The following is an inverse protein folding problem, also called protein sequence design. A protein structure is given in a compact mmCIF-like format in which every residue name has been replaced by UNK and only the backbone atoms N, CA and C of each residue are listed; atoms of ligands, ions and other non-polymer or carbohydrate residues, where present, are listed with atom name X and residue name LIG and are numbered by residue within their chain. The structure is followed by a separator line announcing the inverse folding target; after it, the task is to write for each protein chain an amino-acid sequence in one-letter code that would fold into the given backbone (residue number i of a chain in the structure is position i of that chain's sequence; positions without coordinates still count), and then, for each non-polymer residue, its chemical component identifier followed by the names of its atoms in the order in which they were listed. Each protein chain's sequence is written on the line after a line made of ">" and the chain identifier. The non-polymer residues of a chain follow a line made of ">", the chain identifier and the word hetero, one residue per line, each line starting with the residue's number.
data_IF_574602569159
#
_entry.id   IF_574602569159
#
_cell.length_a   1.000
_cell.length_b   1.000
_cell.length_c   1.000
_cell.angle_alpha   90.00
_cell.angle_beta   90.00
_cell.angle_gamma   90.00
#
_symmetry.space_group_name_H-M   'P 1'
#
loop_
_entity.id
_entity.type
_entity.pdbx_description
1 polymer ?
#
# COMPACT_ATOMS: atom_id res chain seq x y z
N UNK A 1 40.86 -35.46 -7.77
CA UNK A 1 39.79 -36.64 -7.31
C UNK A 1 38.46 -36.33 -6.93
N UNK A 2 38.15 -35.04 -6.15
CA UNK A 2 36.91 -35.08 -5.72
C UNK A 2 35.67 -34.60 -6.90
N UNK A 3 36.73 -33.92 -7.64
CA UNK A 3 35.67 -32.96 -8.48
C UNK A 3 35.01 -34.16 -9.53
N UNK A 4 36.21 -35.12 -10.04
CA UNK A 4 36.25 -35.96 -10.49
C UNK A 4 34.54 -37.09 -9.96
N UNK A 5 34.61 -37.19 -8.82
CA UNK A 5 33.57 -37.98 -8.48
C UNK A 5 32.17 -37.08 -8.58
N UNK A 6 32.65 -35.68 -7.88
CA UNK A 6 31.34 -35.07 -7.93
C UNK A 6 30.63 -35.31 -9.27
N UNK A 7 31.29 -35.11 -10.29
CA UNK A 7 30.84 -34.85 -12.02
C UNK A 7 30.39 -36.42 -12.54
N UNK A 8 31.01 -37.41 -11.84
CA UNK A 8 30.62 -39.09 -11.93
C UNK A 8 29.25 -38.92 -11.80
N UNK A 9 28.97 -39.07 -10.16
CA UNK A 9 27.72 -38.95 -10.02
C UNK A 9 26.49 -37.81 -10.16
N UNK A 10 27.01 -36.69 -10.13
CA UNK A 10 26.03 -35.82 -10.89
C UNK A 10 25.31 -36.36 -12.83
N UNK A 11 26.35 -37.10 -12.78
CA UNK A 11 25.74 -37.65 -14.72
C UNK A 11 25.41 -39.17 -14.44
N UNK A 12 25.22 -39.51 -13.67
CA UNK A 12 24.66 -40.90 -13.34
C UNK A 12 23.44 -40.85 -12.98
N UNK A 13 23.37 -39.85 -11.88
CA UNK A 13 21.79 -39.86 -11.57
C UNK A 13 20.99 -38.39 -11.95
N UNK A 14 21.47 -38.36 -13.22
CA UNK A 14 20.49 -37.21 -13.79
C UNK A 14 19.27 -36.83 -13.50
N UNK A 15 18.10 -37.89 -13.41
CA UNK A 15 16.87 -37.54 -13.10
C UNK A 15 16.42 -37.17 -11.81
N UNK A 16 17.20 -37.62 -10.63
CA UNK A 16 17.00 -37.44 -9.10
C UNK A 16 17.38 -36.10 -8.82
N UNK A 17 18.58 -35.37 -10.19
CA UNK A 17 19.17 -34.38 -9.95
C UNK A 17 18.66 -33.54 -10.09
N UNK A 18 17.80 -33.80 -11.29
CA UNK A 18 16.72 -33.08 -11.84
C UNK A 18 15.80 -32.49 -11.23
N UNK A 19 15.14 -33.85 -10.29
CA UNK A 19 14.17 -33.67 -9.33
C UNK A 19 14.05 -32.99 -8.05
N UNK A 20 15.62 -32.77 -7.56
CA UNK A 20 15.67 -31.64 -6.61
C UNK A 20 15.72 -30.38 -7.31
N UNK A 21 16.54 -29.90 -8.10
CA UNK A 21 16.71 -28.97 -8.98
C UNK A 21 14.91 -28.01 -9.32
N UNK A 22 14.46 -29.43 -9.46
CA UNK A 22 13.03 -29.02 -9.69
C UNK A 22 11.79 -28.21 -8.37
N UNK A 23 12.28 -29.11 -7.63
CA UNK A 23 12.02 -28.94 -6.21
C UNK A 23 12.71 -27.65 -5.51
N UNK A 24 13.42 -27.34 -5.69
CA UNK A 24 14.68 -26.26 -5.24
C UNK A 24 13.59 -24.99 -6.27
N UNK A 25 13.72 -25.57 -7.44
CA UNK A 25 13.01 -23.88 -8.24
C UNK A 25 11.37 -23.98 -8.03
N UNK A 26 10.91 -24.49 -8.10
CA UNK A 26 9.57 -24.24 -7.12
C UNK A 26 9.35 -23.32 -5.73
N UNK A 27 10.52 -24.00 -5.11
CA UNK A 27 10.00 -23.29 -3.47
C UNK A 27 10.69 -21.66 -3.87
N UNK A 28 12.08 -21.83 -4.34
CA UNK A 28 12.19 -20.58 -4.52
C UNK A 28 11.94 -19.49 -5.94
N UNK A 29 10.74 -20.06 -6.79
CA UNK A 29 10.01 -19.20 -7.91
C UNK A 29 9.32 -18.59 -6.84
N UNK A 30 8.69 -19.60 -5.95
CA UNK A 30 7.09 -19.47 -5.08
C UNK A 30 7.89 -17.52 -4.04
N UNK A 31 9.10 -18.53 -3.24
CA UNK A 31 9.60 -17.26 -2.50
C UNK A 31 9.97 -15.90 -2.56
N UNK A 32 10.90 -15.82 -4.59
CA UNK A 32 11.25 -14.60 -4.85
C UNK A 32 10.04 -14.00 -5.49
N UNK A 33 8.69 -14.66 -6.07
CA UNK A 33 7.61 -13.50 -6.57
C UNK A 33 6.99 -13.30 -4.74
N UNK A 34 6.62 -13.55 -3.81
CA UNK A 34 6.15 -13.14 -2.87
C UNK A 34 6.65 -12.18 -1.67
N UNK A 35 8.32 -12.52 -2.21
CA UNK A 35 8.87 -11.70 -1.54
C UNK A 35 9.12 -10.34 -2.61
N UNK A 36 9.32 -10.08 -3.75
CA UNK A 36 9.38 -8.91 -4.73
C UNK A 36 8.02 -8.42 -4.32
N UNK A 37 6.74 -9.04 -4.28
CA UNK A 37 5.65 -8.60 -4.39
C UNK A 37 5.61 -7.76 -2.97
N UNK A 38 5.88 -8.19 -1.68
CA UNK A 38 5.96 -8.15 -0.06
C UNK A 38 6.41 -6.46 -0.36
N UNK A 39 7.62 -6.34 -0.78
CA UNK A 39 8.59 -5.00 -1.11
C UNK A 39 7.91 -4.16 -1.73
N UNK A 40 7.23 -4.39 -2.69
CA UNK A 40 6.65 -3.43 -4.08
C UNK A 40 5.46 -3.29 -3.65
N UNK A 41 4.38 -4.11 -2.88
CA UNK A 41 2.96 -3.93 -2.24
C UNK A 41 2.31 -2.80 -1.53
N UNK A 42 3.42 -2.56 -0.97
CA UNK A 42 3.43 -0.96 -0.13
C UNK A 42 3.32 0.46 -1.14
N UNK A 43 4.38 0.23 -1.80
CA UNK A 43 4.26 1.52 -2.90
C UNK A 43 3.12 1.14 -3.79
N UNK A 44 2.82 0.16 -3.72
CA UNK A 44 1.36 0.31 -4.82
C UNK A 44 0.01 0.42 -4.33
N UNK A 45 -0.37 -0.54 -3.61
CA UNK A 45 -1.00 -0.19 -2.53
C UNK A 45 -1.75 1.49 -2.15
N UNK A 46 -0.66 2.35 -1.75
CA UNK A 46 -0.53 3.51 -1.55
C UNK A 46 -0.33 4.33 -2.28
N UNK A 47 -0.70 3.86 -3.88
CA UNK A 47 -0.51 4.75 -5.21
C UNK A 47 -1.89 3.96 -5.54
N UNK A 48 -2.72 3.45 -5.46
CA UNK A 48 -3.95 2.89 -5.80
C UNK A 48 -4.95 3.54 -5.01
N UNK A 49 -5.00 3.33 -3.49
CA UNK A 49 -5.52 4.49 -2.72
C UNK A 49 -5.32 5.82 -2.59
N UNK A 50 -4.82 6.47 -3.27
CA UNK A 50 -4.12 7.84 -3.51
C UNK A 50 -4.78 7.97 -4.97
N UNK A 51 -5.54 7.12 -6.29
CA UNK A 51 -6.87 7.34 -6.72
C UNK A 51 -7.70 7.66 -6.27
N UNK A 52 -8.16 7.23 -5.11
CA UNK A 52 -9.50 7.14 -4.32
C UNK A 52 -9.79 8.84 -3.40
N UNK A 53 -8.62 9.84 -3.62
CA UNK A 53 -8.82 10.86 -2.56
C UNK A 53 -7.82 11.72 -1.65
N UNK A 54 -8.43 12.25 -1.08
CA UNK A 54 -7.97 13.12 0.47
C UNK A 54 -7.74 12.29 1.23
N UNK A 55 -6.17 12.09 1.53
CA UNK A 55 -5.83 11.33 2.79
C UNK A 55 -5.45 12.38 4.15
N UNK A 56 -4.96 13.77 3.59
CA UNK A 56 -5.39 14.53 5.26
C UNK A 56 -6.51 15.58 5.18
N UNK A 57 -6.81 15.58 6.42
CA UNK A 57 -8.03 16.95 6.36
C UNK A 57 -7.43 18.06 7.15
N UNK A 58 -7.60 19.35 6.95
CA UNK A 58 -7.32 20.53 7.60
C UNK A 58 -8.27 21.17 7.66
N UNK A 59 -8.35 21.57 9.08
CA UNK A 59 -9.66 21.96 9.93
C UNK A 59 -9.01 23.39 10.57
N UNK A 60 -10.09 24.53 11.05
CA UNK A 60 -9.62 25.61 11.50
C UNK A 60 -9.39 25.03 13.44
N UNK A 61 -8.35 25.17 13.98
CA UNK A 61 -7.60 25.38 15.08
C UNK A 61 -8.93 25.89 16.64
N UNK A 62 -9.75 24.42 16.95
CA UNK A 62 -10.84 24.66 17.95
C UNK A 62 -12.10 23.64 17.46
N UNK A 63 -11.61 23.85 15.97
CA UNK A 63 -13.28 22.64 15.18
C UNK A 63 -13.12 21.58 15.74
N UNK A 64 -11.84 20.90 16.14
CA UNK A 64 -11.40 19.44 16.24
C UNK A 64 -11.69 19.71 18.18
N UNK A 65 -11.56 20.44 19.31
CA UNK A 65 -11.54 20.22 20.19
C UNK A 65 -13.41 19.59 20.39
N UNK A 66 -13.87 20.26 19.78
CA UNK A 66 -15.77 20.06 19.70
C UNK A 66 -15.79 18.78 19.36
N UNK A 67 -15.06 17.69 18.57
CA UNK A 67 -15.70 17.03 17.53
C UNK A 67 -14.97 16.02 18.90
N UNK A 68 -13.67 15.91 19.43
CA UNK A 68 -13.39 14.97 20.08
C UNK A 68 -13.82 15.06 21.39
N UNK A 69 -14.05 16.10 22.27
CA UNK A 69 -15.58 16.32 23.48
C UNK A 69 -16.34 15.35 23.65
N UNK A 70 -17.23 16.03 22.07
CA UNK A 70 -18.39 15.46 22.15
C UNK A 70 -19.07 14.20 21.38
N UNK A 71 -17.80 13.71 21.31
CA UNK A 71 -18.15 12.29 20.43
C UNK A 71 -19.05 12.79 18.54
N UNK A 72 -19.26 13.49 18.12
CA UNK A 72 -19.86 14.50 17.21
C UNK A 72 -19.23 13.43 16.04
N UNK A 73 -19.10 13.04 15.34
CA UNK A 73 -18.86 12.49 14.02
C UNK A 73 -18.21 13.38 13.58
N UNK A 74 -17.16 12.84 12.71
CA UNK A 74 -16.86 14.00 11.42
C UNK A 74 -17.87 14.37 10.40
N UNK A 75 -18.39 15.77 11.09
CA UNK A 75 -19.51 16.67 9.79
C UNK A 75 -20.31 17.24 10.52
N UNK A 76 -20.90 16.35 11.86
CA UNK A 76 -21.85 17.09 12.53
C UNK A 76 -21.77 18.66 13.00
N UNK A 77 -21.08 18.95 12.72
CA UNK A 77 -20.69 20.99 13.78
C UNK A 77 -20.15 21.90 12.80
N UNK A 78 -21.09 22.82 12.67
CA UNK A 78 -20.49 23.75 11.88
C UNK A 78 -20.21 25.06 13.24
N UNK A 79 -18.72 24.72 12.86
CA UNK A 79 -17.94 25.52 13.37
C UNK A 79 -17.98 26.96 12.94
N UNK A 80 -18.20 27.85 13.99
CA UNK A 80 -17.66 29.32 14.30
C UNK A 80 -16.18 29.96 13.27
N UNK A 81 -15.30 29.17 13.37
CA UNK A 81 -14.24 29.01 12.88
C UNK A 81 -13.63 28.71 11.41
N UNK A 82 -13.20 29.35 10.92
CA UNK A 82 -12.82 29.00 9.44
C UNK A 82 -11.20 29.73 8.97
N UNK A 83 -10.64 28.42 7.95
CA UNK A 83 -9.72 28.85 7.48
C UNK A 83 -9.55 29.92 6.49
N UNK A 84 -8.56 30.91 6.16
CA UNK A 84 -8.68 31.77 5.09
C UNK A 84 -8.11 30.86 3.62
N UNK A 85 -8.83 31.57 2.75
CA UNK A 85 -8.44 30.58 1.38
C UNK A 85 -7.46 31.34 1.11
N UNK A 86 -7.08 32.55 1.21
CA UNK A 86 -5.73 33.00 0.45
C UNK A 86 -4.59 32.45 0.91
N UNK A 87 -4.19 31.74 1.99
CA UNK A 87 -3.73 31.07 2.38
C UNK A 87 -3.41 29.63 1.97
N UNK A 88 -4.07 29.15 1.12
CA UNK A 88 -4.48 27.89 0.85
C UNK A 88 -3.34 26.96 -0.15
N UNK A 89 -2.61 28.20 -0.91
CA UNK A 89 -1.62 28.06 -1.80
C UNK A 89 -0.60 27.71 -1.35
N UNK A 90 0.03 28.24 0.32
CA UNK A 90 0.82 28.03 0.98
C UNK A 90 1.54 26.43 1.68
N UNK A 91 0.75 25.31 1.08
CA UNK A 91 0.58 24.01 1.11
C UNK A 91 1.27 23.52 0.49
N UNK A 92 1.35 24.05 -0.72
CA UNK A 92 2.72 24.24 -1.96
C UNK A 92 4.16 24.54 -1.28
N UNK A 93 4.12 24.86 -0.78
CA UNK A 93 5.34 25.56 0.05
C UNK A 93 6.29 24.83 1.07
N UNK A 94 5.58 24.05 1.46
CA UNK A 94 5.95 22.91 2.50
C UNK A 94 7.31 22.28 2.38
N UNK A 95 7.98 21.75 2.87
CA UNK A 95 9.16 20.82 2.31
C UNK A 95 8.44 19.36 1.19
N UNK A 96 7.11 18.81 1.63
CA UNK A 96 7.13 17.97 0.96
C UNK A 96 5.73 18.45 0.09
N UNK A 97 6.24 19.39 -0.93
CA UNK A 97 5.09 19.85 -1.56
C UNK A 97 5.13 19.05 -3.11
N UNK A 98 5.84 18.52 -3.25
CA UNK A 98 6.19 17.97 -4.75
C UNK A 98 4.91 16.46 -4.22
N UNK A 99 5.12 16.03 -3.10
CA UNK A 99 4.15 14.97 -2.72
C UNK A 99 2.83 15.12 -2.52
N UNK A 100 2.33 16.61 -2.29
CA UNK A 100 1.40 17.10 -2.56
C UNK A 100 0.54 17.14 -4.17
N UNK A 101 -0.29 15.90 -4.43
CA UNK A 101 -0.82 15.94 -5.53
C UNK A 101 -1.71 16.97 -5.93
N UNK A 102 -2.63 17.25 -4.97
CA UNK A 102 -4.18 17.58 -5.44
C UNK A 102 -4.90 18.23 -4.24
N UNK A 103 -5.35 19.19 -3.97
CA UNK A 103 -6.22 19.82 -2.97
C UNK A 103 -7.32 20.63 -3.00
N UNK A 104 -8.59 20.48 -2.47
CA UNK A 104 -9.89 21.36 -2.52
C UNK A 104 -10.40 21.67 -1.21
N UNK A 105 -10.92 23.30 -0.73
CA UNK A 105 -11.65 23.61 -0.06
C UNK A 105 -13.00 23.20 0.09
N UNK A 106 -13.14 23.47 1.08
CA UNK A 106 -14.43 23.08 1.06
C UNK A 106 -15.52 24.08 2.00
N UNK A 107 -16.43 24.45 1.97
CA UNK A 107 -16.92 26.19 2.58
C UNK A 107 -18.82 24.95 3.24
N UNK A 108 -18.84 24.46 3.69
CA UNK A 108 -20.31 23.54 4.56
C UNK A 108 -21.08 24.58 4.71
N UNK A 109 -22.46 24.51 4.45
CA UNK A 109 -23.91 24.29 5.14
C UNK A 109 -24.87 23.67 5.12
N UNK A 110 -26.07 23.92 6.13
CA UNK A 110 -26.89 23.51 6.12
C UNK A 110 -28.17 24.08 5.62
N UNK A 111 -28.93 23.67 4.10
CA UNK A 111 -29.78 24.60 3.86
C UNK A 111 -31.36 23.31 3.75
N UNK A 112 -32.65 24.44 3.24
CA UNK A 112 -34.02 23.25 3.38
C UNK A 112 -33.86 23.56 1.85
N UNK A 113 -34.31 21.87 1.08
CA UNK A 113 -35.27 22.43 -0.45
C UNK A 113 -36.39 22.21 0.17
N UNK A 114 -37.36 22.88 -1.15
CA UNK A 114 -38.80 22.52 -1.21
C UNK A 114 -39.18 21.44 -0.98
N UNK A 115 -40.19 21.81 0.26
CA UNK A 115 -40.68 20.56 0.94
C UNK A 115 -40.12 20.33 2.08
N UNK A 116 -38.90 21.34 2.92
CA UNK A 116 -38.80 21.40 4.52
C UNK A 116 -37.56 20.18 4.63
N UNK A 117 -37.17 19.44 3.66
CA UNK A 117 -36.13 18.50 3.72
C UNK A 117 -34.54 19.52 3.93
N UNK A 118 -33.66 19.13 5.07
CA UNK A 118 -32.89 19.88 5.46
C UNK A 118 -31.75 18.97 4.52
N UNK A 119 -30.50 19.50 3.74
CA UNK A 119 -29.77 18.99 2.95
C UNK A 119 -28.43 19.19 3.78
N UNK A 120 -27.26 18.68 3.53
CA UNK A 120 -25.89 19.51 3.52
C UNK A 120 -25.59 19.47 1.89
N UNK A 121 -24.82 21.10 2.44
CA UNK A 121 -24.24 21.62 0.81
C UNK A 121 -23.03 22.16 1.32
N UNK A 122 -22.29 21.47 0.22
CA UNK A 122 -20.72 22.15 0.14
C UNK A 122 -20.36 22.87 -0.90
N UNK A 123 -19.97 24.10 -0.91
CA UNK A 123 -18.84 25.16 -1.90
C UNK A 123 -17.50 24.53 -2.09
N UNK A 124 -17.05 24.16 -3.15
CA UNK A 124 -15.60 23.77 -3.38
C UNK A 124 -15.21 24.45 -4.83
N UNK A 125 -13.77 24.20 -5.03
CA UNK A 125 -13.21 24.28 -6.19
C UNK A 125 -13.32 23.28 -6.90
N UNK A 126 -13.67 23.24 -8.06
CA UNK A 126 -14.42 22.03 -9.36
C UNK A 126 -13.01 22.01 -10.42
N UNK A 127 -12.41 23.06 -11.00
CA UNK A 127 -11.26 23.25 -11.47
C UNK A 127 -10.63 24.98 -11.21
N UNK A 128 -10.17 24.77 -10.57
CA UNK A 128 -9.28 26.38 -10.21
C UNK A 128 -7.72 26.08 -10.21
N UNK A 129 -7.33 27.35 -11.22
CA UNK A 129 -6.37 27.96 -11.29
C UNK A 129 -5.73 29.06 -10.44
N UNK A 130 -4.51 28.27 -9.70
CA UNK A 130 -4.07 29.04 -8.17
C UNK A 130 -2.70 29.47 -8.63
N UNK A 131 -2.27 30.77 -8.67
CA UNK A 131 -0.93 31.26 -8.58
C UNK A 131 0.02 31.24 -7.43
N UNK A 132 0.48 29.99 -7.25
CA UNK A 132 1.35 29.83 -5.85
C UNK A 132 2.06 30.78 -5.66
N UNK A 133 2.96 31.03 -4.42
CA UNK A 133 3.63 31.86 -3.73
C UNK A 133 5.05 31.89 -4.20
N UNK A 134 5.42 30.33 -5.15
CA UNK A 134 6.87 30.36 -5.51
C UNK A 134 6.37 31.14 -6.93
N UNK A 135 5.47 31.40 -7.63
CA UNK A 135 5.45 31.98 -9.18
C UNK A 135 4.89 31.04 -10.14
N UNK A 136 5.01 29.88 -9.32
CA UNK A 136 4.18 28.18 -9.88
C UNK A 136 2.94 28.85 -9.92
N UNK A 137 2.02 28.24 -11.09
CA UNK A 137 0.70 27.54 -11.12
C UNK A 137 0.52 26.19 -11.25
N UNK A 138 -0.96 25.87 -10.60
CA UNK A 138 -1.50 24.82 -10.06
C UNK A 138 -3.15 24.96 -10.67
N UNK A 139 -3.54 23.88 -11.50
CA UNK A 139 -5.01 23.55 -11.66
C UNK A 139 -5.38 22.32 -10.46
N UNK A 140 -5.69 22.84 -9.55
CA UNK A 140 -6.32 21.99 -8.53
C UNK A 140 -7.96 22.00 -8.24
N UNK A 141 -8.68 20.99 -7.66
CA UNK A 141 -10.13 21.15 -7.09
C UNK A 141 -10.73 19.45 -6.81
N UNK A 142 -12.02 19.90 -7.23
CA UNK A 142 -12.48 18.56 -7.19
C UNK A 142 -12.80 17.60 -7.72
N UNK A 143 -12.71 18.09 -9.47
CA UNK A 143 -12.59 17.11 -10.40
C UNK A 143 -11.11 16.65 -10.49
N UNK A 144 -9.94 17.08 -10.10
CA UNK A 144 -8.76 16.10 -10.20
C UNK A 144 -8.89 14.82 -9.27
N UNK A 145 -9.12 15.82 -7.99
CA UNK A 145 -9.15 14.80 -6.63
C UNK A 145 -10.39 13.72 -6.92
N UNK A 146 -11.67 13.67 -7.32
CA UNK A 146 -12.58 12.28 -7.14
C UNK A 146 -12.87 11.94 -8.59
N UNK A 147 -12.02 11.84 -9.19
CA UNK A 147 -11.99 11.17 -10.59
C UNK A 147 -12.71 9.49 -10.72
N UNK A 148 -12.55 8.90 -9.59
CA UNK A 148 -13.84 7.88 -9.76
C UNK A 148 -15.30 8.25 -9.53
N UNK A 149 -15.88 9.46 -9.17
CA UNK A 149 -17.28 9.61 -8.98
C UNK A 149 -17.42 9.40 -10.61
N UNK A 150 -19.17 8.88 -10.40
CA UNK A 150 -19.83 8.65 -11.72
C UNK A 150 -20.55 9.89 -11.85
N UNK A 151 -20.53 10.48 -13.30
CA UNK A 151 -21.22 11.67 -12.88
C UNK A 151 -22.30 11.35 -14.25
N UNK A 152 -23.50 11.64 -14.23
CA UNK A 152 -24.67 12.02 -15.21
C UNK A 152 -24.56 13.03 -15.42
N UNK A 153 -24.80 13.95 -16.81
CA UNK A 153 -24.29 15.16 -17.08
C UNK A 153 -23.05 15.67 -16.96
N UNK A 154 -22.77 16.72 -16.59
CA UNK A 154 -21.24 17.76 -16.45
C UNK A 154 -20.89 18.16 -15.16
N UNK A 155 -19.86 18.21 -15.41
CA UNK A 155 -19.03 18.62 -13.54
C UNK A 155 -19.72 19.82 -13.68
N UNK A 156 -19.74 20.50 -12.50
CA UNK A 156 -19.51 22.28 -12.42
C UNK A 156 -17.99 22.68 -12.59
N UNK A 157 -18.13 23.99 -13.09
CA UNK A 157 -16.56 24.77 -13.15
C UNK A 157 -16.74 26.10 -12.12
N UNK A 158 -15.79 26.16 -11.52
CA UNK A 158 -16.15 27.54 -10.19
C UNK A 158 -16.78 28.75 -11.22
N UNK A 159 -16.77 29.25 -12.20
CA UNK A 159 -17.69 29.92 -13.18
C UNK A 159 -19.50 29.85 -12.89
N UNK A 160 -20.02 28.64 -12.51
CA UNK A 160 -21.09 28.28 -12.99
C UNK A 160 -22.27 28.56 -11.45
N UNK A 161 -22.12 30.35 -11.26
CA UNK A 161 -22.96 30.78 -10.14
C UNK A 161 -24.31 30.12 -10.37
N UNK A 162 -25.34 29.75 -11.41
CA UNK A 162 -26.67 29.35 -11.27
C UNK A 162 -26.95 27.65 -11.20
N UNK A 163 -25.71 26.67 -11.45
CA UNK A 163 -26.25 25.48 -11.46
C UNK A 163 -25.42 24.54 -9.77
N UNK A 164 -25.63 23.62 -9.74
CA UNK A 164 -25.55 22.55 -8.97
C UNK A 164 -25.03 21.40 -9.19
N UNK A 165 -24.62 20.88 -8.64
CA UNK A 165 -24.21 18.93 -8.46
C UNK A 165 -24.98 17.90 -7.51
N UNK A 166 -25.90 17.02 -7.69
CA UNK A 166 -26.37 16.50 -6.22
C UNK A 166 -26.21 15.24 -6.71
N UNK A 167 -26.13 15.10 -5.58
CA UNK A 167 -26.08 13.34 -5.19
C UNK A 167 -27.62 12.32 -5.36
N UNK A 168 -27.04 11.41 -6.37
CA UNK A 168 -27.85 10.41 -7.20
C UNK A 168 -29.33 10.14 -5.89
N UNK A 169 -29.01 9.37 -4.87
CA UNK A 169 -30.03 8.90 -3.61
C UNK A 169 -30.58 10.42 -3.84
N UNK A 170 -30.16 11.37 -3.20
CA UNK A 170 -30.89 12.98 -2.47
C UNK A 170 -31.50 13.20 -3.75
N UNK A 171 -31.04 13.48 -5.25
CA UNK A 171 -32.21 13.39 -6.30
C UNK A 171 -33.41 12.82 -6.57
N UNK A 172 -32.94 11.53 -6.52
CA UNK A 172 -34.33 10.25 -6.54
C UNK A 172 -35.00 10.67 -5.33
N UNK A 173 -34.78 10.81 -4.26
CA UNK A 173 -35.79 11.05 -3.06
C UNK A 173 -36.37 12.16 -2.99
N UNK A 174 -36.25 13.24 -3.83
CA UNK A 174 -36.97 14.29 -4.02
C UNK A 174 -37.62 14.21 -5.81
N UNK A 175 -37.34 13.43 -6.24
CA UNK A 175 -37.68 13.44 -8.03
C UNK A 175 -37.10 14.86 -8.61
N UNK A 176 -35.75 14.76 -8.53
CA UNK A 176 -35.06 15.63 -9.36
C UNK A 176 -34.32 15.54 -10.33
N UNK A 177 -34.60 15.63 -11.63
CA UNK A 177 -33.57 15.59 -12.90
C UNK A 177 -32.58 16.54 -13.56
N UNK A 178 -31.64 15.82 -13.90
CA UNK A 178 -30.81 16.87 -14.76
C UNK A 178 -31.71 17.68 -15.44
N UNK A 179 -30.89 18.67 -15.23
CA UNK A 179 -31.00 19.67 -15.97
C UNK A 179 -32.61 20.54 -15.24
N UNK A 180 -33.51 19.80 -14.00
CA UNK A 180 -34.46 20.52 -13.17
C UNK A 180 -33.90 21.92 -12.21
N UNK A 181 -35.26 22.60 -12.07
CA UNK A 181 -35.06 23.23 -10.83
C UNK A 181 -34.90 22.89 -9.54
N UNK A 182 -34.08 23.41 -8.92
CA UNK A 182 -34.09 23.18 -7.39
C UNK A 182 -34.16 24.27 -6.99
N UNK A 183 -34.58 24.19 -5.78
CA UNK A 183 -35.08 26.37 -4.77
C UNK A 183 -34.50 25.30 -3.55
N UNK A 184 -33.06 26.03 -2.75
CA UNK A 184 -32.94 25.80 -1.68
C UNK A 184 -33.44 27.35 -1.25
N UNK A 185 -33.14 27.16 -0.22
CA UNK A 185 -33.63 28.34 1.44
C UNK A 185 -32.79 27.69 2.38
N UNK A 186 -31.93 29.17 1.92
CA UNK A 186 -30.99 29.67 3.12
C UNK A 186 -30.82 31.06 4.14
N UNK A 187 -30.74 31.59 5.20
CA UNK A 187 -30.88 32.75 5.88
C UNK A 187 -31.98 32.85 5.65
N UNK A 188 -33.60 32.52 5.13
CA UNK A 188 -34.58 33.30 4.92
C UNK A 188 -34.97 33.70 3.29
N UNK A 189 -33.82 33.51 2.80
CA UNK A 189 -33.75 34.01 1.48
C UNK A 189 -34.12 32.13 -0.17
N UNK A 190 -34.64 32.80 -0.72
CA UNK A 190 -34.94 31.68 -1.79
C UNK A 190 -33.48 31.37 -2.75
N UNK A 191 -33.01 30.61 -2.82
CA UNK A 191 -32.33 30.79 -3.98
C UNK A 191 -32.41 29.94 -5.40
N UNK A 192 -32.55 30.08 -6.97
CA UNK A 192 -32.68 28.77 -7.47
C UNK A 192 -30.96 28.63 -8.52
N UNK A 193 -31.32 26.73 -8.50
CA UNK A 193 -30.33 26.40 -9.31
C UNK A 193 -31.43 25.40 -10.04
N UNK A 194 -30.02 25.37 -11.21
CA UNK A 194 -30.48 24.26 -12.09
C UNK A 194 -29.30 23.41 -12.01
N UNK A 195 -29.75 22.05 -12.10
CA UNK A 195 -28.94 20.47 -11.57
C UNK A 195 -28.17 20.26 -13.17
N UNK A 196 -27.19 20.50 -13.05
CA UNK A 196 -25.38 20.21 -14.16
C UNK A 196 -25.28 18.78 -13.76
N UNK A 197 -25.11 18.21 -12.87
CA UNK A 197 -24.99 16.63 -13.01
C UNK A 197 -24.97 16.62 -11.72
N UNK A 198 -25.87 14.68 -11.77
CA UNK A 198 -25.75 14.24 -10.69
C UNK A 198 -24.53 12.81 -10.73
N UNK A 199 -24.03 13.21 -9.02
CA UNK A 199 -23.08 12.42 -8.76
C UNK A 199 -24.04 11.16 -8.05
N UNK A 200 -22.90 10.35 -8.47
CA UNK A 200 -22.92 8.71 -7.75
C UNK A 200 -20.92 8.71 -6.73
N UNK A 201 -20.66 8.79 -5.57
CA UNK A 201 -19.60 8.29 -5.30
C UNK A 201 -18.98 7.38 -4.82
N UNK A 202 -19.82 6.51 -4.82
CA UNK A 202 -19.95 5.05 -4.27
C UNK A 202 -19.88 4.42 -2.96
N UNK A 203 -19.84 5.94 -2.13
CA UNK A 203 -19.71 5.82 -0.58
C UNK A 203 -20.29 7.36 -0.01
N UNK A 204 -20.75 7.09 1.15
CA UNK A 204 -21.19 8.09 2.21
C UNK A 204 -20.33 9.31 2.07
N UNK A 205 -20.88 10.03 1.11
CA UNK A 205 -20.20 11.77 1.02
C UNK A 205 -20.55 12.47 2.25
N UNK A 206 -20.07 13.22 2.94
CA UNK A 206 -20.58 14.43 3.88
C UNK A 206 -21.60 15.13 3.40
N UNK A 207 -21.49 15.93 2.38
CA UNK A 207 -22.52 16.70 1.51
C UNK A 207 -23.11 15.86 0.12
N UNK A 208 -24.59 16.34 0.06
CA UNK A 208 -25.70 16.11 -0.46
C UNK A 208 -25.23 16.80 -1.69
N UNK A 209 -25.27 18.05 -2.10
CA UNK A 209 -25.28 19.16 -3.31
C UNK A 209 -23.98 19.44 -2.97
N UNK A 210 -23.30 19.80 -4.04
CA UNK A 210 -22.49 20.74 -4.27
C UNK A 210 -22.64 22.04 -5.39
N UNK A 211 -21.87 22.82 -4.52
CA UNK A 211 -22.17 24.31 -5.43
C UNK A 211 -20.38 24.80 -5.84
N UNK A 212 -20.17 26.09 -6.86
CA UNK A 212 -19.04 26.63 -6.98
C UNK A 212 -18.70 27.13 -5.41
N UNK A 213 -17.27 27.32 -5.05
CA UNK A 213 -17.08 27.73 -3.59
C UNK A 213 -17.50 29.33 -3.30
N UNK A 214 -17.34 30.39 -4.44
CA UNK A 214 -17.65 31.64 -4.62
C UNK A 214 -19.04 31.84 -4.26
N UNK A 215 -20.16 30.87 -5.01
CA UNK A 215 -21.61 31.00 -4.69
C UNK A 215 -21.88 30.33 -3.61
N UNK A 216 -21.50 29.39 -2.49
CA UNK A 216 -21.23 29.13 -1.96
C UNK A 216 -21.14 30.57 -0.78
N UNK A 217 -20.06 31.03 -0.94
CA UNK A 217 -19.33 31.89 0.39
C UNK A 217 -20.70 32.73 -0.20
N UNK A 218 -21.25 34.03 -0.65
CA UNK A 218 -21.95 34.40 -1.21
C UNK A 218 -23.38 34.26 -0.82
N UNK A 219 -23.51 33.29 -0.70
CA UNK A 219 -24.92 32.68 0.27
C UNK A 219 -24.70 33.13 1.42
N UNK A 220 -23.25 32.15 2.39
CA UNK A 220 -23.15 32.38 3.45
C UNK A 220 -22.46 33.84 4.00
N UNK A 221 -22.03 34.60 3.22
CA UNK A 221 -21.56 35.54 3.69
C UNK A 221 -20.28 35.83 4.20
N UNK A 222 -19.63 34.59 3.55
CA UNK A 222 -18.39 34.18 4.11
C UNK A 222 -17.21 34.05 3.21
N UNK A 223 -16.88 35.56 2.66
CA UNK A 223 -16.11 35.48 1.39
C UNK A 223 -14.38 35.31 2.05
N UNK A 224 -13.98 34.71 0.93
CA UNK A 224 -12.71 34.26 1.62
C UNK A 224 -12.48 33.06 2.84
N UNK A 225 -13.69 32.62 2.95
CA UNK A 225 -13.31 31.88 4.24
C UNK A 225 -13.60 30.46 4.19
N UNK A 226 -13.53 28.89 4.20
CA UNK A 226 -13.11 27.51 4.24
C UNK A 226 -13.47 27.02 5.39
N UNK A 227 -14.90 26.10 5.38
CA UNK A 227 -14.69 25.65 6.61
C UNK A 227 -13.48 24.06 7.11
N UNK A 228 -13.01 23.89 6.11
CA UNK A 228 -12.06 22.51 6.02
C UNK A 228 -11.36 22.81 4.48
N UNK A 229 -9.94 21.76 4.24
CA UNK A 229 -9.72 21.47 3.15
C UNK A 229 -9.16 20.42 2.96
N UNK A 230 -9.67 19.02 2.01
CA UNK A 230 -9.16 17.84 1.86
C UNK A 230 -7.89 18.35 1.11
N UNK A 231 -6.77 17.21 1.16
CA UNK A 231 -5.64 17.35 0.62
C UNK A 231 -5.07 15.88 0.39
N UNK A 232 -4.89 15.66 -0.91
CA UNK A 232 -4.09 14.51 -1.24
C UNK A 232 -2.57 14.89 -1.41
N UNK A 233 -1.92 13.71 -0.56
CA UNK A 233 -0.54 13.68 -0.56
C UNK A 233 0.01 12.22 -0.76
N UNK A 234 1.23 12.13 -1.27
CA UNK A 234 2.22 11.17 -1.24
C UNK A 234 2.91 10.83 -0.02
N UNK A 235 2.40 9.59 0.48
CA UNK A 235 2.74 9.68 2.13
C UNK A 235 3.34 8.23 1.84
N UNK A 236 4.04 7.75 2.87
CA UNK A 236 5.02 6.68 3.36
C UNK A 236 4.22 6.21 4.30
N UNK A 237 4.04 4.46 4.43
CA UNK A 237 3.58 3.59 5.41
C UNK A 237 4.28 4.31 6.72
N UNK A 238 2.91 3.96 7.68
CA UNK A 238 3.59 4.52 8.99
C UNK A 238 4.08 3.58 9.68
N UNK A 239 5.00 3.99 10.30
CA UNK A 239 5.55 3.55 11.70
C UNK A 239 5.68 3.18 13.29
N UNK A 240 6.49 2.74 13.71
CA UNK A 240 6.46 3.03 15.51
C UNK A 240 6.75 4.86 15.53
N UNK A 241 7.80 5.13 14.66
CA UNK A 241 8.54 6.76 15.02
C UNK A 241 6.84 7.56 14.37
N UNK A 242 6.94 7.36 13.44
CA UNK A 242 5.66 7.97 12.81
C UNK A 242 4.57 8.20 13.77
N UNK A 243 4.13 6.55 14.59
CA UNK A 243 2.65 7.22 14.96
C UNK A 243 2.80 7.80 16.64
N UNK A 244 4.27 7.89 17.41
CA UNK A 244 5.06 8.09 18.74
C UNK A 244 4.54 10.00 17.95
N UNK A 245 5.46 10.79 16.64
CA UNK A 245 5.73 11.89 16.30
C UNK A 245 3.97 12.41 16.57
N UNK A 246 3.16 11.39 15.71
CA UNK A 246 1.85 12.06 15.75
C UNK A 246 1.07 12.30 16.72
N UNK A 247 1.56 11.98 17.85
CA UNK A 247 1.06 11.67 19.52
C UNK A 247 1.39 13.36 19.73
N UNK A 248 3.18 13.59 19.86
CA UNK A 248 3.50 13.78 20.48
C UNK A 248 5.14 14.29 20.01
N UNK A 249 5.21 15.47 18.41
CA UNK A 249 6.44 15.49 18.15
C UNK A 249 7.27 16.11 18.70
N UNK A 250 7.36 16.78 20.05
CA UNK A 250 8.68 17.22 20.74
C UNK A 250 8.61 16.07 21.84
N UNK A 251 8.23 14.92 21.97
CA UNK A 251 8.42 13.65 22.46
C UNK A 251 9.83 12.91 21.95
N UNK A 252 10.33 13.25 20.84
CA UNK A 252 11.48 13.01 19.65
C UNK A 252 12.70 13.43 20.09
N UNK A 253 13.58 12.82 20.15
CA UNK A 253 14.96 13.06 20.09
C UNK A 253 14.97 13.61 18.97
N UNK A 254 16.47 14.48 18.73
CA UNK A 254 17.13 15.43 17.62
C UNK A 254 16.78 15.10 16.14
N UNK A 255 17.67 13.54 16.44
CA UNK A 255 17.79 12.70 15.22
C UNK A 255 16.70 11.66 14.53
N UNK A 256 16.01 11.22 15.83
CA UNK A 256 14.33 10.98 15.29
C UNK A 256 13.67 12.12 14.94
N UNK A 257 13.45 13.48 15.26
CA UNK A 257 12.83 14.61 14.48
C UNK A 257 13.30 14.73 13.53
N UNK A 258 14.48 14.73 12.94
CA UNK A 258 14.90 15.07 11.77
C UNK A 258 14.73 14.01 10.42
N UNK A 259 14.77 12.72 11.14
CA UNK A 259 14.44 11.33 10.11
C UNK A 259 12.45 11.22 10.20
N UNK A 260 11.98 11.97 11.14
CA UNK A 260 10.05 12.29 11.25
C UNK A 260 10.02 13.03 9.77
N UNK A 261 10.74 14.31 10.08
CA UNK A 261 10.39 15.25 9.85
C UNK A 261 10.71 15.21 7.58
N UNK A 262 11.82 14.77 7.68
CA UNK A 262 12.88 14.58 6.37
C UNK A 262 11.91 13.41 5.50
N UNK A 263 10.67 12.46 6.54
CA UNK A 263 10.04 11.10 5.75
C UNK A 263 8.95 11.84 5.32
N UNK A 264 8.19 11.19 3.95
CA UNK A 264 7.21 11.75 3.70
C UNK A 264 5.38 10.74 4.79
N UNK A 265 6.22 10.93 6.07
CA UNK A 265 5.13 10.61 6.89
C UNK A 265 3.41 11.31 6.47
N UNK A 266 2.52 10.39 6.92
CA UNK A 266 0.85 11.55 6.58
C UNK A 266 0.92 12.86 7.96
N UNK A 267 1.71 12.05 9.04
CA UNK A 267 1.77 13.24 10.47
C UNK A 267 2.82 14.23 10.11
N UNK A 268 3.97 14.08 9.44
CA UNK A 268 5.00 14.76 9.01
C UNK A 268 4.55 16.08 7.84
N UNK A 269 3.85 15.52 7.59
CA UNK A 269 3.37 16.10 6.49
C UNK A 269 2.03 17.27 6.50
N UNK A 270 1.12 16.34 7.61
CA UNK A 270 0.51 17.28 8.17
C UNK A 270 0.86 18.43 9.68
N UNK A 271 2.08 18.48 9.89
CA UNK A 271 2.64 19.03 10.94
C UNK A 271 3.05 19.95 9.73
N UNK A 272 3.29 19.88 8.52
CA UNK A 272 4.44 21.17 8.21
C UNK A 272 2.97 21.93 7.19
N UNK A 273 2.16 21.36 6.96
CA UNK A 273 0.64 22.38 6.86
C UNK A 273 0.78 23.22 7.45
N UNK A 274 0.20 22.55 9.02
CA UNK A 274 -0.06 23.91 10.34
C UNK A 274 1.12 24.54 10.15
N UNK A 275 2.28 24.33 9.83
CA UNK A 275 3.32 25.51 9.95
C UNK A 275 3.19 26.69 8.99
N UNK A 276 1.99 26.54 7.96
CA UNK A 276 2.01 27.58 6.64
C UNK A 276 0.71 27.90 6.76
N UNK A 277 -0.18 27.42 7.69
CA UNK A 277 -1.53 27.71 7.66
C UNK A 277 -2.07 28.59 8.80
N UNK A 278 -2.54 29.60 9.18
CA UNK A 278 -2.55 30.10 9.83
C UNK A 278 -3.82 29.66 10.96
N UNK A 279 -3.93 28.91 12.43
CA UNK A 279 -4.91 28.69 13.25
C UNK A 279 -5.43 27.14 12.57
N UNK A 280 -4.81 26.74 11.64
CA UNK A 280 -5.25 25.48 11.27
C UNK A 280 -4.66 24.05 12.30
N UNK A 281 -5.14 23.18 12.31
CA UNK A 281 -4.94 21.72 12.62
C UNK A 281 -4.89 20.81 11.56
N UNK A 282 -4.13 19.87 11.15
CA UNK A 282 -4.14 18.90 10.06
C UNK A 282 -4.46 17.68 10.46
N UNK A 283 -5.01 16.91 9.98
CA UNK A 283 -5.17 15.43 10.87
C UNK A 283 -5.52 14.25 9.38
N UNK A 284 -4.97 13.32 9.49
CA UNK A 284 -5.25 12.03 8.44
C UNK A 284 -6.42 11.84 9.06
N UNK A 285 -6.65 11.18 7.56
CA UNK A 285 -8.33 10.94 7.34
C UNK A 285 -8.50 8.93 7.75
N UNK A 286 -8.60 9.32 9.01
CA UNK A 286 -8.64 8.01 9.48
C UNK A 286 -9.10 6.51 8.87
N UNK A 287 -10.10 6.81 7.96
CA UNK A 287 -10.84 5.67 7.34
C UNK A 287 -9.78 5.30 6.05
N UNK A 288 -8.84 6.47 5.34
CA UNK A 288 -7.71 5.82 4.77
C UNK A 288 -6.55 5.11 5.27
N UNK A 289 -6.16 6.04 6.25
CA UNK A 289 -5.11 5.47 7.31
C UNK A 289 -5.29 4.77 8.32
N UNK A 290 -6.14 3.96 8.43
CA UNK A 290 -6.31 3.01 9.39
C UNK A 290 -6.53 1.73 8.23
N UNK A 291 -7.36 1.46 7.74
CA UNK A 291 -7.71 0.77 6.69
C UNK A 291 -6.18 0.29 5.77
N UNK A 292 -5.23 1.31 5.08
CA UNK A 292 -4.22 1.11 4.75
C UNK A 292 -3.29 0.52 5.43
N UNK A 293 -2.44 0.68 6.69
CA UNK A 293 -2.06 0.19 7.32
C UNK A 293 -2.46 -1.30 7.33
N UNK A 294 -3.36 -1.81 7.85
CA UNK A 294 -4.02 -2.96 8.40
C UNK A 294 -4.14 -4.05 7.06
N UNK A 295 -4.72 -3.49 6.09
CA UNK A 295 -4.98 -4.06 4.96
C UNK A 295 -3.22 -4.87 4.53
N UNK A 296 -2.07 -3.60 4.28
CA UNK A 296 -0.72 -4.03 4.15
C UNK A 296 0.45 -4.78 5.07
N UNK A 297 -0.17 -4.88 6.64
CA UNK A 297 0.07 -5.77 6.99
C UNK A 297 -0.50 -6.90 7.42
N UNK A 298 -1.61 -7.20 6.65
CA UNK A 298 -1.92 -8.43 6.71
C UNK A 298 -1.80 -9.14 5.40
N UNK A 299 -1.48 -8.60 4.62
CA UNK A 299 -1.27 -9.11 2.75
C UNK A 299 0.04 -9.42 3.48
N UNK A 300 1.56 -8.42 3.96
CA UNK A 300 2.50 -8.94 4.40
C UNK A 300 2.61 -10.08 5.29
N UNK A 301 1.89 -10.38 6.02
CA UNK A 301 1.66 -11.39 7.01
C UNK A 301 1.58 -12.39 6.35
N UNK A 302 0.27 -12.37 5.20
CA UNK A 302 -0.19 -13.72 4.43
C UNK A 302 1.32 -14.03 3.26
N UNK A 303 1.65 -13.10 2.62
CA UNK A 303 2.91 -13.28 1.57
C UNK A 303 3.91 -14.03 2.34
N UNK A 304 4.46 -13.61 3.70
CA UNK A 304 5.51 -14.52 4.84
C UNK A 304 4.91 -15.62 4.82
N UNK A 305 3.89 -16.07 5.46
CA UNK A 305 3.33 -17.23 5.64
C UNK A 305 3.49 -18.37 4.36
N UNK A 306 2.76 -17.80 2.91
CA UNK A 306 2.97 -18.45 2.19
C UNK A 306 4.82 -19.28 1.50
N UNK A 307 5.21 -17.94 2.29
CA UNK A 307 6.65 -17.71 1.39
C UNK A 307 7.44 -18.90 2.25
N UNK A 308 7.23 -18.82 3.74
CA UNK A 308 7.14 -20.21 4.76
C UNK A 308 6.59 -21.57 4.51
N UNK A 309 5.41 -21.81 3.86
CA UNK A 309 5.17 -23.08 3.49
C UNK A 309 5.79 -23.62 2.36
N UNK A 310 6.04 -22.80 1.28
CA UNK A 310 6.47 -23.01 0.12
C UNK A 310 8.18 -23.33 0.70
N UNK A 311 9.06 -22.44 1.12
CA UNK A 311 9.96 -23.13 1.75
C UNK A 311 10.05 -24.32 2.50
N UNK A 312 9.28 -25.10 3.77
CA UNK A 312 8.97 -25.60 4.03
C UNK A 312 8.74 -27.36 3.38
N UNK A 313 8.04 -26.86 2.55
CA UNK A 313 7.60 -28.04 1.19
C UNK A 313 8.77 -28.33 0.45
N UNK A 314 9.61 -27.34 0.22
CA UNK A 314 10.74 -27.63 -0.37
C UNK A 314 11.88 -28.54 0.27
N UNK A 315 11.86 -28.15 1.50
CA UNK A 315 12.76 -28.69 2.71
C UNK A 315 12.15 -29.45 2.71
N UNK A 316 10.97 -30.66 3.12
CA UNK A 316 10.33 -31.40 2.98
C UNK A 316 10.44 -32.16 1.71
N UNK A 317 10.75 -31.67 0.58
CA UNK A 317 10.73 -32.31 -0.58
C UNK A 317 12.16 -32.69 -1.11
N UNK A 318 13.35 -31.96 -0.71
CA UNK A 318 14.51 -32.15 -0.61
C UNK A 318 14.91 -33.43 0.25
N UNK A 319 14.54 -33.09 1.22
CA UNK A 319 14.77 -34.23 2.46
C UNK A 319 14.26 -35.67 2.00
N UNK A 320 13.25 -35.85 1.71
CA UNK A 320 13.05 -37.49 0.39
C UNK A 320 13.76 -38.05 -0.02
N UNK A 321 14.10 -37.32 -1.50
CA UNK A 321 14.47 -37.06 -2.69
C UNK A 321 15.97 -37.66 -2.16
N UNK A 322 16.64 -36.94 -1.24
CA UNK A 322 17.99 -37.00 -1.05
C UNK A 322 18.09 -38.13 0.03
N UNK A 323 17.31 -38.51 0.84
CA UNK A 323 17.28 -39.19 1.71
C UNK A 323 17.22 -41.04 0.54
N UNK A 324 16.11 -40.94 -0.09
CA UNK A 324 16.29 -42.34 -1.07
C UNK A 324 17.58 -42.10 -1.96
N UNK A 325 17.53 -40.99 -2.30
CA UNK A 325 19.34 -40.80 -2.92
C UNK A 325 20.07 -41.86 -2.68
N UNK A 326 20.70 -41.92 -1.19
CA UNK A 326 21.33 -41.92 -0.09
C UNK A 326 20.83 -43.14 0.10
N UNK A 327 20.15 -43.33 0.22
CA UNK A 327 19.86 -45.17 0.63
C UNK A 327 19.80 -46.20 -0.54
N UNK A 328 19.92 -45.72 -1.45
CA UNK A 328 20.11 -46.72 -3.05
C UNK A 328 21.35 -46.49 -3.15
N UNK A 329 22.40 -45.86 -2.87
CA UNK A 329 23.53 -45.54 -2.85
C UNK A 329 24.38 -46.34 -1.70
N UNK A 330 23.82 -46.82 -0.55
CA UNK A 330 24.26 -47.16 1.07
C UNK A 330 25.46 -48.40 0.53
N UNK A 331 25.98 -49.36 -0.41
CA UNK A 331 26.44 -49.84 -0.73
C UNK A 331 28.11 -49.21 -0.79
N UNK A 332 27.59 -48.38 -1.76
CA UNK A 332 28.69 -47.69 -2.64
C UNK A 332 29.28 -46.94 -1.48
N UNK A 333 28.46 -46.14 -0.88
CA UNK A 333 29.13 -45.35 0.60
C UNK A 333 29.78 -46.40 1.64
N UNK A 334 29.00 -47.48 2.25
CA UNK A 334 29.59 -48.26 2.93
C UNK A 334 30.92 -48.97 2.45
N UNK A 335 31.18 -49.10 1.44
CA UNK A 335 32.39 -49.82 0.66
C UNK A 335 33.44 -48.18 0.55
N UNK A 336 32.97 -47.28 0.52
CA UNK A 336 34.41 -45.68 1.07
C UNK A 336 34.12 -46.16 1.90
N UNK A 337 33.58 -46.18 3.07
CA UNK A 337 33.75 -46.23 4.05
C UNK A 337 34.65 -47.35 4.89
N UNK A 338 34.82 -48.19 4.01
CA UNK A 338 35.45 -49.14 4.46
C UNK A 338 36.59 -49.43 3.95
N UNK A 339 37.14 -48.67 2.75
CA UNK A 339 38.50 -48.69 2.36
C UNK A 339 39.06 -47.33 3.10
N UNK A 340 38.19 -47.00 4.14
CA UNK A 340 38.92 -45.76 5.36
C UNK A 340 38.75 -44.15 4.73
N UNK A 341 37.47 -44.05 3.96
CA UNK A 341 37.07 -42.43 4.06
C UNK A 341 36.12 -42.39 5.25
N UNK A 342 36.88 -40.44 4.95
CA UNK A 342 36.11 -40.50 6.53
C UNK A 342 34.54 -40.00 6.62
N UNK A 343 33.91 -40.12 7.58
CA UNK A 343 32.49 -39.45 7.58
C UNK A 343 32.44 -38.07 6.88
N UNK A 344 33.45 -37.49 7.43
CA UNK A 344 33.55 -35.94 6.83
C UNK A 344 33.36 -36.23 5.34
N UNK A 345 34.50 -36.46 4.48
CA UNK A 345 35.00 -36.50 3.48
C UNK A 345 33.43 -36.97 2.50
N UNK A 346 32.54 -38.41 2.95
CA UNK A 346 31.38 -38.80 2.43
C UNK A 346 30.25 -38.16 2.22
N UNK A 347 30.07 -37.48 3.31
CA UNK A 347 29.13 -35.91 3.80
C UNK A 347 29.25 -35.37 2.62
N UNK A 348 30.15 -34.26 2.87
CA UNK A 348 30.57 -33.37 2.12
C UNK A 348 30.64 -33.55 0.44
N UNK A 349 30.72 -34.75 0.13
CA UNK A 349 30.59 -34.98 -1.37
C UNK A 349 29.02 -35.16 -1.65
N UNK A 350 28.20 -35.76 -0.73
CA UNK A 350 26.64 -35.79 -0.75
C UNK A 350 26.04 -34.56 -0.71
N UNK A 351 26.56 -33.63 0.22
CA UNK A 351 26.06 -32.07 0.27
C UNK A 351 26.44 -30.90 -0.93
N UNK A 352 27.81 -31.23 -1.41
CA UNK A 352 28.24 -30.64 -2.34
C UNK A 352 27.51 -31.51 -3.92
N UNK A 353 27.10 -32.42 -4.06
CA UNK A 353 26.20 -33.06 -4.91
C UNK A 353 24.69 -31.87 -5.32
N UNK A 354 24.16 -32.29 -4.24
CA UNK A 354 22.59 -31.41 -3.38
C UNK A 354 23.17 -29.72 -3.50
N UNK A 355 24.12 -29.37 -3.74
CA UNK A 355 24.08 -27.73 -3.32
C UNK A 355 24.43 -27.68 -4.74
N UNK A 356 24.95 -27.99 -5.53
CA UNK A 356 25.50 -28.14 -7.00
C UNK A 356 23.79 -27.95 -8.36
N UNK A 357 23.04 -29.16 -7.69
CA UNK A 357 21.45 -29.15 -8.45
C UNK A 357 20.74 -28.11 -7.48
N UNK A 358 20.92 -27.98 -6.18
CA UNK A 358 19.94 -27.01 -5.45
C UNK A 358 20.07 -25.52 -6.24
N UNK A 359 21.36 -25.52 -6.61
CA UNK A 359 21.77 -24.16 -7.30
C UNK A 359 21.15 -23.87 -8.09
N UNK A 360 21.68 -24.66 -9.36
CA UNK A 360 21.00 -24.51 -10.68
C UNK A 360 19.09 -24.38 -10.56
N UNK A 361 18.94 -24.84 -9.78
CA UNK A 361 17.14 -24.87 -9.34
C UNK A 361 17.14 -24.11 -8.36
N UNK A 362 17.72 -23.04 -7.92
CA UNK A 362 17.84 -21.80 -7.40
C UNK A 362 17.68 -20.23 -8.38
N UNK A 363 18.70 -20.74 -9.50
CA UNK A 363 18.84 -19.49 -10.25
C UNK A 363 18.08 -20.15 -11.28
N UNK A 364 17.05 -21.27 -11.80
CA UNK A 364 16.04 -21.17 -12.71
C UNK A 364 14.84 -20.91 -11.75
N UNK A 365 14.73 -21.19 -10.55
CA UNK A 365 13.59 -20.62 -10.06
C UNK A 365 13.54 -18.81 -9.68
N UNK A 366 14.72 -18.32 -9.51
CA UNK A 366 14.70 -17.12 -9.45
C UNK A 366 14.26 -16.07 -10.33
N UNK A 367 14.53 -16.63 -11.84
CA UNK A 367 14.27 -16.25 -13.42
C UNK A 367 11.94 -16.66 -13.46
N UNK A 368 11.93 -17.56 -12.93
CA UNK A 368 10.29 -17.94 -12.82
C UNK A 368 9.96 -17.70 -11.91
N UNK A 369 10.43 -17.06 -10.65
CA UNK A 369 9.46 -15.89 -9.87
C UNK A 369 9.40 -15.23 -10.15
N UNK A 370 10.39 -13.92 -10.64
CA UNK A 370 9.89 -13.15 -11.27
C UNK A 370 9.11 -13.17 -12.36
N UNK A 371 9.04 -13.75 -12.98
CA UNK A 371 8.04 -13.97 -14.69
C UNK A 371 6.50 -14.53 -13.34
N UNK A 372 6.25 -14.70 -12.26
CA UNK A 372 5.08 -15.13 -11.40
C UNK A 372 5.50 -13.45 -10.38
N UNK A 373 5.63 -12.88 -10.26
CA UNK A 373 5.80 -11.57 -9.83
C UNK A 373 5.16 -10.58 -10.79
N UNK A 374 5.55 -10.41 -12.16
CA UNK A 374 5.19 -9.67 -12.81
C UNK A 374 3.87 -10.00 -13.07
N UNK A 375 3.14 -11.83 -13.37
CA UNK A 375 1.81 -11.99 -13.32
C UNK A 375 1.39 -11.37 -12.04
N UNK A 376 1.73 -11.68 -10.87
CA UNK A 376 0.59 -11.19 -9.97
C UNK A 376 0.72 -9.88 -10.05
N UNK A 377 2.03 -8.81 -10.62
CA UNK A 377 1.75 -7.35 -10.42
C UNK A 377 0.78 -7.16 -11.41
N UNK A 378 0.70 -7.10 -12.76
CA UNK A 378 -0.28 -7.30 -13.59
C UNK A 378 -1.76 -7.37 -13.22
N UNK A 379 -2.39 -8.63 -12.58
CA UNK A 379 -3.47 -9.07 -12.66
C UNK A 379 -3.98 -8.74 -11.26
N UNK A 380 -3.18 -8.17 -10.30
CA UNK A 380 -3.64 -7.67 -8.94
C UNK A 380 -3.50 -6.16 -8.78
N UNK A 381 -2.45 -5.77 -9.22
CA UNK A 381 -2.11 -3.97 -9.21
C UNK A 381 -2.01 -3.47 -10.22
N UNK A 382 -2.11 -3.73 -11.43
CA UNK A 382 -2.83 -3.38 -12.91
C UNK A 382 -0.88 -2.80 -13.08
N UNK A 383 -0.25 -3.25 -12.84
CA UNK A 383 1.15 -2.38 -13.23
C UNK A 383 2.46 -3.40 -12.35
N UNK A 384 3.10 -3.01 -13.58
CA UNK A 384 4.79 -3.90 -13.20
C UNK A 384 5.22 -3.79 -11.98
N UNK A 385 5.94 -5.08 -11.08
CA UNK A 385 6.56 -5.32 -9.91
C UNK A 385 7.79 -4.77 -10.09
N UNK A 386 8.18 -3.75 -9.63
CA UNK A 386 9.39 -3.60 -9.43
C UNK A 386 10.41 -4.50 -8.96
N UNK A 387 11.80 -5.38 -9.34
CA UNK A 387 12.64 -5.91 -8.94
C UNK A 387 13.81 -5.05 -8.06
N UNK A 388 13.18 -5.40 -6.83
CA UNK A 388 14.27 -4.90 -5.70
C UNK A 388 15.80 -5.47 -5.40
N UNK A 389 16.85 -4.87 -6.30
CA UNK A 389 17.64 -5.59 -5.58
C UNK A 389 18.04 -6.63 -4.25
N UNK A 390 17.31 -5.94 -3.27
CA UNK A 390 17.50 -6.56 -1.80
C UNK A 390 17.02 -7.79 -1.44
N UNK A 391 16.58 -8.96 -2.67
CA UNK A 391 15.66 -9.99 -2.32
C UNK A 391 16.86 -10.62 -3.14
N UNK A 392 17.71 -10.49 -3.92
CA UNK A 392 18.47 -11.00 -4.08
C UNK A 392 19.29 -11.85 -3.34
N UNK A 393 19.79 -11.41 -1.94
CA UNK A 393 20.97 -12.14 -0.69
C UNK A 393 19.99 -12.68 0.01
N UNK A 394 18.78 -12.10 0.04
CA UNK A 394 17.84 -12.96 0.90
C UNK A 394 17.82 -14.23 0.50
N UNK A 395 17.51 -14.38 -0.74
CA UNK A 395 17.10 -15.41 -1.71
C UNK A 395 18.10 -16.46 -1.43
N UNK A 396 19.25 -16.04 -1.32
CA UNK A 396 20.72 -16.47 -1.89
C UNK A 396 21.04 -17.35 -0.36
N UNK A 397 20.60 -16.47 0.98
CA UNK A 397 20.48 -17.25 2.02
C UNK A 397 19.46 -18.42 2.61
N UNK A 398 18.16 -17.66 2.08
CA UNK A 398 16.94 -19.00 2.29
C UNK A 398 17.15 -20.00 1.16
N UNK A 399 17.85 -20.18 -0.01
CA UNK A 399 18.46 -21.12 -0.74
C UNK A 399 19.12 -22.33 0.29
N UNK A 400 20.58 -21.82 0.99
CA UNK A 400 21.31 -21.94 2.32
C UNK A 400 20.49 -23.02 2.91
N UNK A 401 19.93 -22.53 3.43
CA UNK A 401 19.19 -22.69 4.65
C UNK A 401 18.47 -23.60 4.35
N UNK A 402 17.76 -24.10 3.17
CA UNK A 402 16.92 -24.83 2.26
C UNK A 402 17.36 -26.12 1.88
N UNK A 403 18.81 -25.75 0.86
CA UNK A 403 19.38 -27.41 0.93
C UNK A 403 20.38 -28.06 2.94
N UNK A 404 20.63 -26.84 3.51
CA UNK A 404 20.94 -27.25 4.96
C UNK A 404 19.90 -27.99 5.49
N UNK A 405 18.95 -27.65 5.89
CA UNK A 405 17.88 -27.94 6.47
C UNK A 405 17.37 -29.67 6.16
N UNK A 406 17.07 -29.31 4.52
CA UNK A 406 16.34 -30.73 3.34
C UNK A 406 17.38 -32.03 3.89
N UNK A 407 19.03 -31.66 3.46
CA UNK A 407 20.49 -32.62 3.18
C UNK A 407 20.07 -33.12 4.61
N UNK A 408 19.90 -32.88 5.95
CA UNK A 408 20.01 -32.74 7.53
C UNK A 408 19.99 -34.25 7.22
N UNK A 409 18.35 -34.72 7.70
CA UNK A 409 18.21 -36.59 7.51
C UNK A 409 18.96 -37.34 6.89
N UNK A 410 19.45 -37.05 5.78
CA UNK A 410 19.86 -37.67 4.73
C UNK A 410 21.37 -37.66 5.23
N UNK A 411 22.35 -37.04 6.08
CA UNK A 411 23.56 -36.70 6.44
C UNK A 411 23.53 -37.37 7.66
N UNK A 412 22.22 -37.62 8.76
CA UNK A 412 22.24 -37.79 10.07
C UNK A 412 21.93 -39.72 9.56
N UNK A 413 21.48 -40.13 8.25
CA UNK A 413 21.24 -41.46 8.36
C UNK A 413 22.73 -41.68 7.87
N UNK A 414 23.37 -41.09 6.76
CA UNK A 414 24.48 -41.48 6.33
C UNK A 414 25.69 -41.53 7.54
N UNK A 415 25.54 -40.88 8.63
CA UNK A 415 26.95 -40.91 9.57
C UNK A 415 26.19 -42.65 10.05
N UNK A 416 25.10 -42.94 10.51
CA UNK A 416 24.35 -43.90 11.05
C UNK A 416 24.86 -44.95 10.63
N UNK A 417 25.11 -44.93 9.54
CA UNK A 417 25.65 -46.47 8.39
C UNK A 417 27.10 -46.99 8.83
N UNK A 418 27.10 -48.24 9.18
CA UNK A 418 28.14 -49.38 9.72
C UNK A 418 28.16 -50.09 8.51
N UNK A 419 29.27 -49.92 8.07
CA UNK A 419 29.99 -50.44 6.85
C UNK A 419 29.98 -51.73 6.55
N UNK A 420 29.68 -52.56 8.02
CA UNK A 420 29.69 -53.99 7.86
C UNK A 420 28.11 -54.73 7.82
N UNK A 421 27.28 -53.50 8.16
CA UNK A 421 25.73 -54.30 8.03
C UNK A 421 25.41 -54.10 6.83
N UNK A 422 25.83 -53.18 5.88
CA UNK A 422 25.65 -52.91 4.64
C UNK A 422 26.18 -53.86 3.07
N UNK A 423 27.36 -54.55 4.07
CA UNK A 423 28.23 -55.02 2.87
C UNK A 423 27.52 -56.54 3.34
N UNK A 424 27.04 -57.16 4.61
CA UNK A 424 26.11 -58.30 4.53
C UNK A 424 24.94 -58.23 4.10
N UNK A 425 23.85 -57.43 3.42
CA UNK A 425 22.97 -57.08 2.81
C UNK A 425 21.61 -56.97 4.16
N UNK A 426 22.48 -57.04 5.48
CA UNK A 426 20.70 -56.53 6.45
C UNK A 426 20.80 -55.19 6.60
#
# INVERSE_FOLDING_TARGET
>A
MFFRMVKGALFRQKGKMLMIAFTVALGVSLAVAMLNVMFDAGDKVNRELKTYGANINVIPKGASLLNDIYGLGEGSGVSDKYLNEIELGNIKTIFWAFNIVDFTPYLEMSAKLKGGRQVKISGTWFSHHLELPTGEALDTGMTAMKKWWKIQGDWLSDDDENYLMIEADTAQKNNIELGGSVEIFYGGKIYNFVVKGIFDSGSDEDAQIYLPLKKAQEITGKTGLVSRVEVSALTTPDNELSKRAAQNPNSLSIKEWETWYCTAYVSAICYQIDEVITDSVSKPIRRVAQSEGAILEKTELLMLLITILSLAGAVLGISNLVTASVMERSAEIGLLKAIGAYDVHVSLLVITEIAIAGMIGAFAGYFVGIGFAQIIGHSVFGSAINIKPAVIPLVVFLVFAVIAAGSFPAVRFLLALRPAEVLHGR
#
